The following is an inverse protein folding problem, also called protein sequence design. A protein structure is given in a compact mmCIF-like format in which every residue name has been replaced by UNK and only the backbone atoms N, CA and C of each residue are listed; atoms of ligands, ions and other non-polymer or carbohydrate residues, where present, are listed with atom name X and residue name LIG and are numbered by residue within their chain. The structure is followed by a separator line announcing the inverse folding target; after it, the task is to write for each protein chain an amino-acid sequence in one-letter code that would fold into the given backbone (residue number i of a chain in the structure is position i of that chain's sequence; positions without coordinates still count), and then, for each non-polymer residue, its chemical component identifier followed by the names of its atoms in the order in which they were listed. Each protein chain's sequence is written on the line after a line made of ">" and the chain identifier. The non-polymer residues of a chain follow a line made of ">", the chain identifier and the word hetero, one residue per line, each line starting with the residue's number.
data_IF_575848625836
#
_entry.id   IF_575848625836
#
_cell.length_a   1.000
_cell.length_b   1.000
_cell.length_c   1.000
_cell.angle_alpha   90.00
_cell.angle_beta   90.00
_cell.angle_gamma   90.00
#
_symmetry.space_group_name_H-M   'P 1'
#
loop_
_entity.id
_entity.type
_entity.pdbx_description
1 polymer ?
#
# COMPACT_ATOMS: atom_id res chain seq x y z
N UNK A 1 -0.02 -20.07 -11.94
CA UNK A 1 0.54 -21.28 -11.15
C UNK A 1 0.38 -22.49 -12.06
N UNK A 2 -0.53 -22.73 -12.83
CA UNK A 2 -0.26 -24.31 -13.51
C UNK A 2 1.38 -24.27 -14.34
N UNK A 3 1.85 -23.90 -14.68
CA UNK A 3 2.68 -24.08 -15.05
C UNK A 3 4.25 -23.76 -14.25
N UNK A 4 4.06 -23.51 -13.22
CA UNK A 4 5.35 -23.01 -11.92
C UNK A 4 4.71 -24.88 -10.80
N UNK A 5 3.21 -25.07 -10.77
CA UNK A 5 2.67 -26.55 -10.14
C UNK A 5 2.92 -28.17 -10.90
N UNK A 6 3.23 -27.77 -12.78
CA UNK A 6 3.44 -28.64 -13.00
C UNK A 6 4.74 -28.60 -13.39
N UNK A 7 6.16 -28.02 -12.40
CA UNK A 7 7.39 -28.98 -12.16
C UNK A 7 7.50 -29.46 -11.01
N UNK A 8 6.50 -30.29 -10.20
CA UNK A 8 6.54 -30.49 -9.22
C UNK A 8 7.67 -31.11 -8.33
N UNK A 9 8.25 -29.99 -8.22
CA UNK A 9 9.18 -29.56 -7.55
C UNK A 9 8.94 -28.66 -6.19
N UNK A 10 8.75 -28.98 -4.88
CA UNK A 10 8.21 -27.69 -4.01
C UNK A 10 8.93 -26.53 -3.76
N UNK A 11 10.80 -26.65 -4.28
CA UNK A 11 11.70 -25.92 -3.78
C UNK A 11 11.76 -24.87 -4.80
N UNK A 12 10.80 -25.15 -5.81
CA UNK A 12 10.98 -24.33 -7.50
C UNK A 12 9.54 -23.77 -7.14
N UNK A 13 8.66 -24.02 -6.76
CA UNK A 13 7.35 -23.76 -6.45
C UNK A 13 7.38 -22.56 -5.63
N UNK A 14 8.10 -22.65 -4.61
CA UNK A 14 8.36 -21.94 -3.11
C UNK A 14 9.10 -20.40 -4.18
N UNK A 15 10.16 -20.41 -5.08
CA UNK A 15 10.96 -19.66 -5.46
C UNK A 15 10.76 -19.02 -6.66
N UNK A 16 9.46 -19.83 -7.22
CA UNK A 16 8.82 -18.66 -8.38
C UNK A 16 7.77 -18.12 -8.43
N UNK A 17 7.14 -18.72 -7.35
CA UNK A 17 5.56 -18.08 -6.57
C UNK A 17 5.69 -16.47 -6.44
N UNK A 18 6.94 -16.43 -5.79
CA UNK A 18 7.47 -14.64 -5.38
C UNK A 18 7.15 -13.63 -6.28
N UNK A 19 7.10 -13.81 -7.48
CA UNK A 19 7.40 -12.99 -8.25
C UNK A 19 5.91 -12.71 -9.29
N UNK A 20 5.52 -13.96 -9.11
CA UNK A 20 3.51 -13.85 -9.71
C UNK A 20 2.79 -13.32 -8.45
N UNK A 21 3.07 -13.78 -7.28
CA UNK A 21 2.22 -13.34 -5.91
C UNK A 21 2.45 -11.47 -6.27
N UNK A 22 3.91 -10.81 -6.23
CA UNK A 22 4.22 -9.57 -6.25
C UNK A 22 3.15 -8.96 -7.42
N UNK A 23 3.31 -9.81 -8.83
CA UNK A 23 2.23 -9.21 -9.95
C UNK A 23 1.21 -9.06 -9.84
N UNK A 24 -0.01 -10.49 -8.81
CA UNK A 24 -1.27 -10.18 -8.60
C UNK A 24 -1.49 -9.08 -7.40
N UNK A 25 -0.45 -8.99 -6.47
CA UNK A 25 -0.87 -7.73 -6.00
C UNK A 25 -0.66 -6.69 -6.55
N UNK A 26 -0.44 -6.28 -7.63
CA UNK A 26 -0.66 -5.20 -8.91
C UNK A 26 -1.92 -5.13 -9.07
N UNK A 27 -2.65 -5.78 -9.65
CA UNK A 27 -3.42 -5.82 -10.47
C UNK A 27 -4.44 -6.10 -8.91
N UNK A 28 -4.68 -6.07 -7.54
CA UNK A 28 -5.46 -6.17 -6.83
C UNK A 28 -6.17 -7.65 -6.93
N UNK A 29 -5.34 -8.72 -7.61
CA UNK A 29 -6.45 -10.24 -7.54
C UNK A 29 -5.87 -10.80 -6.12
N UNK A 30 -6.35 -10.37 -4.89
CA UNK A 30 -5.81 -10.64 -3.77
C UNK A 30 -6.24 -11.83 -3.01
N UNK A 31 -7.30 -12.95 -3.94
CA UNK A 31 -7.75 -14.28 -3.66
C UNK A 31 -6.68 -15.19 -4.17
N UNK A 32 -5.94 -14.70 -5.39
CA UNK A 32 -4.75 -15.57 -5.99
C UNK A 32 -3.43 -15.44 -5.21
N UNK A 33 -3.15 -13.98 -4.58
CA UNK A 33 -1.69 -13.65 -3.41
C UNK A 33 -2.51 -14.40 -2.28
N UNK A 34 -3.37 -14.57 -1.66
CA UNK A 34 -3.62 -15.34 -0.72
C UNK A 34 -3.59 -16.89 -1.15
N UNK A 35 -4.13 -17.49 -1.74
CA UNK A 35 -3.81 -19.00 -1.97
C UNK A 35 -2.55 -19.10 -1.88
N UNK A 36 -1.85 -18.56 -2.96
CA UNK A 36 -0.56 -18.69 -3.81
C UNK A 36 0.85 -18.68 -2.27
N UNK A 37 0.54 -17.62 -1.35
CA UNK A 37 1.35 -17.09 -0.27
C UNK A 37 0.69 -18.11 0.63
N UNK A 38 -0.25 -18.45 0.87
CA UNK A 38 -1.25 -20.14 2.06
C UNK A 38 0.42 -21.03 1.26
N UNK A 39 -0.09 -21.58 0.01
CA UNK A 39 0.90 -22.76 -0.76
C UNK A 39 2.23 -22.26 -0.36
N UNK A 40 2.89 -21.58 -0.34
CA UNK A 40 4.15 -21.05 -0.24
C UNK A 40 4.70 -21.43 1.31
N UNK A 41 3.58 -20.76 2.07
CA UNK A 41 3.60 -21.29 3.67
C UNK A 41 3.68 -22.88 3.95
N UNK A 42 3.05 -23.30 3.41
CA UNK A 42 2.63 -25.17 3.46
C UNK A 42 3.76 -25.78 3.06
N UNK A 43 4.04 -25.39 2.19
CA UNK A 43 5.59 -26.03 1.12
C UNK A 43 6.97 -25.80 2.62
N UNK A 44 7.25 -24.46 2.35
CA UNK A 44 8.23 -24.15 3.03
C UNK A 44 8.28 -25.12 4.67
N UNK A 45 7.26 -25.62 5.64
CA UNK A 45 7.00 -26.27 6.44
C UNK A 45 7.60 -25.97 7.63
N UNK A 46 7.65 -24.14 8.10
CA UNK A 46 8.44 -23.77 8.96
C UNK A 46 9.87 -23.59 8.69
N UNK A 47 10.60 -23.82 7.28
CA UNK A 47 12.25 -23.38 7.21
C UNK A 47 11.84 -22.57 6.47
N UNK A 48 12.45 -21.16 6.85
CA UNK A 48 12.71 -20.20 7.02
C UNK A 48 13.49 -19.83 5.34
N UNK A 49 14.11 -20.58 5.06
CA UNK A 49 15.07 -21.29 4.46
C UNK A 49 14.75 -21.89 2.70
N UNK A 50 13.78 -22.36 3.39
CA UNK A 50 13.57 -23.46 2.14
C UNK A 50 12.87 -22.63 0.41
N UNK A 51 13.49 -23.14 -0.71
CA UNK A 51 13.34 -22.45 -1.80
C UNK A 51 14.25 -21.31 -1.97
N UNK A 52 15.22 -20.60 -0.81
CA UNK A 52 15.88 -19.50 -1.28
C UNK A 52 16.45 -19.26 -2.69
N UNK A 53 16.59 -19.59 -3.52
CA UNK A 53 16.91 -19.23 -4.58
C UNK A 53 17.19 -18.23 -5.22
N UNK A 54 16.10 -17.73 -4.98
CA UNK A 54 15.21 -16.00 -5.52
C UNK A 54 15.78 -15.03 -4.10
N UNK A 55 15.14 -15.41 -2.93
CA UNK A 55 14.86 -14.23 -1.97
C UNK A 55 15.88 -15.18 -0.83
N UNK A 56 16.46 -14.43 0.42
CA UNK A 56 17.19 -15.24 1.20
C UNK A 56 16.09 -15.97 2.57
N UNK A 57 14.77 -15.51 2.24
CA UNK A 57 13.72 -16.04 3.55
C UNK A 57 12.44 -16.47 2.48
N UNK A 58 12.25 -17.33 1.77
CA UNK A 58 10.53 -16.88 1.25
C UNK A 58 9.33 -16.87 1.53
N UNK A 59 9.48 -17.94 2.83
CA UNK A 59 8.75 -17.54 4.22
C UNK A 59 8.23 -16.85 4.84
N UNK A 60 9.33 -15.35 4.99
CA UNK A 60 9.27 -14.31 5.77
C UNK A 60 8.38 -13.82 4.25
N UNK A 61 8.66 -13.85 2.90
CA UNK A 61 7.82 -12.74 2.11
C UNK A 61 6.64 -13.20 1.89
N UNK A 62 6.35 -14.73 1.83
CA UNK A 62 4.88 -15.30 1.82
C UNK A 62 4.04 -14.92 2.70
N UNK A 63 4.54 -14.73 4.15
CA UNK A 63 3.96 -14.35 5.15
C UNK A 63 3.56 -13.08 5.06
N UNK A 64 4.35 -12.59 4.52
CA UNK A 64 3.98 -10.73 4.86
C UNK A 64 3.06 -10.66 3.24
N UNK A 65 3.10 -11.37 2.32
CA UNK A 65 2.18 -11.11 0.78
C UNK A 65 0.86 -11.79 1.74
N UNK A 66 0.62 -13.03 2.01
CA UNK A 66 -0.18 -13.69 3.09
C UNK A 66 -0.92 -12.57 4.03
N UNK A 67 -0.53 -12.03 4.74
CA UNK A 67 -1.10 -10.99 5.38
C UNK A 67 -1.79 -9.83 5.02
N UNK A 68 -0.93 -9.54 3.54
CA UNK A 68 -1.62 -8.31 2.82
C UNK A 68 -3.00 -8.62 1.91
N UNK A 69 -3.11 -9.96 1.70
CA UNK A 69 -4.24 -10.52 1.01
C UNK A 69 -5.34 -10.34 2.18
N UNK A 70 -4.91 -11.02 3.33
CA UNK A 70 -5.83 -11.02 4.40
C UNK A 70 -6.38 -9.67 4.61
N UNK A 71 -5.49 -8.71 4.95
CA UNK A 71 -6.43 -7.20 5.52
C UNK A 71 -7.20 -6.85 4.21
N UNK A 72 -6.55 -7.37 3.04
CA UNK A 72 -7.28 -6.64 1.31
C UNK A 72 -9.01 -7.19 1.67
N UNK A 73 -8.88 -8.64 1.91
CA UNK A 73 -10.00 -9.38 2.08
C UNK A 73 -10.82 -9.64 3.33
N UNK A 74 -10.54 -8.85 4.27
CA UNK A 74 -11.34 -8.52 5.57
C UNK A 74 -10.88 -9.31 5.97
N UNK A 75 -9.92 -10.52 5.94
CA UNK A 75 -9.71 -11.97 6.78
C UNK A 75 -8.78 -11.92 8.25
N UNK A 76 -9.25 -12.52 8.98
CA UNK A 76 -8.41 -11.92 10.37
C UNK A 76 -7.00 -13.36 10.19
N UNK A 77 -6.38 -12.29 11.31
CA UNK A 77 -4.89 -12.94 11.31
C UNK A 77 -3.83 -12.34 10.17
N UNK A 78 -4.68 -11.25 9.84
CA UNK A 78 -3.20 -10.28 8.64
C UNK A 78 -2.16 -9.54 9.85
N UNK A 79 -2.49 -9.45 11.04
CA UNK A 79 -1.79 -8.35 11.90
C UNK A 79 -0.48 -9.57 12.29
N UNK A 80 -0.68 -11.19 12.28
CA UNK A 80 0.05 -12.04 12.83
C UNK A 80 0.93 -12.11 11.51
N UNK A 81 0.09 -12.62 10.55
CA UNK A 81 1.14 -13.07 9.52
C UNK A 81 2.12 -11.33 8.86
N UNK A 82 1.78 -10.66 9.51
CA UNK A 82 3.20 -8.88 9.04
C UNK A 82 3.81 -9.21 9.76
N UNK A 83 3.23 -9.25 11.55
CA UNK A 83 4.37 -9.54 12.67
C UNK A 83 5.50 -10.59 12.75
N UNK A 84 4.79 -11.77 12.41
CA UNK A 84 5.50 -12.93 11.96
C UNK A 84 6.66 -13.27 10.88
N UNK A 85 6.39 -12.21 9.99
CA UNK A 85 6.88 -12.35 8.63
C UNK A 85 8.35 -11.25 8.74
N UNK A 86 8.07 -10.16 9.49
CA UNK A 86 9.14 -9.36 10.03
C UNK A 86 9.96 -10.31 11.31
N UNK A 87 9.41 -10.42 12.15
CA UNK A 87 10.19 -11.60 13.04
C UNK A 87 11.04 -12.49 12.02
N UNK A 88 10.42 -13.55 11.03
CA UNK A 88 11.45 -14.45 10.17
C UNK A 88 12.23 -13.96 9.63
N UNK A 89 12.02 -12.73 8.73
CA UNK A 89 13.14 -11.92 8.09
C UNK A 89 14.18 -11.38 8.97
N UNK A 90 14.40 -10.86 10.25
CA UNK A 90 15.44 -10.26 10.87
C UNK A 90 16.71 -11.49 10.87
N UNK A 91 17.50 -10.93 9.95
CA UNK A 91 18.82 -11.77 9.88
C UNK A 91 19.31 -11.95 8.44
N UNK A 92 17.61 -12.14 7.89
CA UNK A 92 18.11 -12.33 6.23
C UNK A 92 19.02 -11.39 5.80
N UNK A 93 19.16 -12.05 4.59
CA UNK A 93 20.11 -11.06 3.70
C UNK A 93 19.32 -9.78 3.31
N UNK A 94 19.24 -8.41 2.98
CA UNK A 94 19.29 -7.19 3.01
C UNK A 94 17.50 -6.92 2.25
N UNK A 95 17.81 -7.48 0.79
CA UNK A 95 16.63 -7.52 0.00
C UNK A 95 15.67 -8.40 0.57
N UNK A 96 15.54 -9.42 0.92
CA UNK A 96 14.34 -9.89 1.74
C UNK A 96 13.44 -9.35 2.72
N UNK A 97 14.85 -8.45 3.87
CA UNK A 97 14.12 -7.97 4.63
C UNK A 97 13.44 -6.71 3.93
N UNK A 98 13.90 -5.95 3.30
CA UNK A 98 13.25 -4.86 2.63
C UNK A 98 11.97 -5.01 2.17
N UNK A 99 11.90 -6.32 1.16
CA UNK A 99 10.57 -6.40 0.89
C UNK A 99 9.81 -6.89 1.81
N UNK A 100 10.01 -7.30 2.84
CA UNK A 100 9.05 -7.95 4.05
C UNK A 100 8.35 -6.86 4.76
N UNK A 101 9.45 -5.93 4.91
CA UNK A 101 9.29 -4.38 5.56
C UNK A 101 7.84 -3.84 4.20
N UNK A 102 8.43 -3.80 3.11
CA UNK A 102 7.74 -2.92 2.25
C UNK A 102 6.42 -3.72 1.88
N UNK A 103 6.32 -4.51 2.21
CA UNK A 103 5.01 -5.91 1.81
C UNK A 103 3.87 -5.47 3.30
N UNK A 104 4.30 -4.97 4.29
CA UNK A 104 3.73 -4.75 5.92
C UNK A 104 3.52 -3.57 5.46
N UNK A 105 4.11 -2.37 5.47
CA UNK A 105 3.66 -1.42 5.24
C UNK A 105 3.28 -0.18 3.88
N UNK A 106 4.36 -0.18 3.09
CA UNK A 106 4.18 0.12 1.82
C UNK A 106 2.62 0.53 1.10
N UNK A 107 1.65 -0.37 1.48
CA UNK A 107 0.62 -0.82 1.12
C UNK A 107 -0.94 -0.40 2.40
N UNK A 108 -0.46 -0.75 3.72
CA UNK A 108 -1.12 -1.05 4.86
C UNK A 108 -1.26 0.55 5.26
N UNK A 109 -0.30 1.30 5.18
CA UNK A 109 -0.39 2.58 6.05
C UNK A 109 -0.97 3.47 5.09
N UNK A 110 -0.46 3.49 3.85
CA UNK A 110 -1.51 4.84 2.98
C UNK A 110 -3.56 3.90 2.88
N UNK A 111 -3.57 2.97 2.66
CA UNK A 111 -4.57 2.04 2.88
C UNK A 111 -5.40 2.40 4.56
N UNK A 112 -4.91 3.16 5.39
CA UNK A 112 -4.86 2.95 6.85
C UNK A 112 -5.35 2.21 7.37
N UNK A 113 -4.61 0.79 7.13
CA UNK A 113 -4.60 -0.99 7.68
C UNK A 113 -3.94 -0.69 9.01
N UNK A 114 -2.58 -0.20 8.95
CA UNK A 114 -1.76 0.31 10.12
C UNK A 114 -1.38 1.53 10.11
N UNK A 115 -0.88 2.17 10.96
CA UNK A 115 -0.59 3.72 11.50
C UNK A 115 1.17 4.08 11.04
N UNK A 116 1.66 4.77 10.81
CA UNK A 116 2.63 5.37 10.61
C UNK A 116 3.27 5.45 12.27
N UNK A 117 3.14 4.90 12.86
CA UNK A 117 3.70 5.55 14.38
C UNK A 117 5.03 4.54 14.25
N UNK A 118 6.02 4.80 15.35
CA UNK A 118 7.56 4.83 16.13
C UNK A 118 8.11 3.68 15.66
N UNK A 119 7.07 2.40 15.96
CA UNK A 119 7.45 1.11 15.95
C UNK A 119 7.38 0.71 14.13
N UNK A 120 6.70 1.45 13.17
CA UNK A 120 6.57 1.09 11.93
C UNK A 120 8.20 1.76 11.65
N UNK A 121 8.72 3.33 11.99
CA UNK A 121 9.40 3.87 11.44
C UNK A 121 11.13 3.51 12.18
N UNK A 122 10.49 2.51 13.15
CA UNK A 122 11.83 2.02 13.37
C UNK A 122 12.26 0.59 12.87
N UNK A 123 11.34 -0.41 12.21
CA UNK A 123 11.22 -1.59 11.46
C UNK A 123 12.01 -1.04 9.98
N UNK A 124 11.04 0.17 9.61
CA UNK A 124 11.76 0.80 8.45
C UNK A 124 13.06 1.29 8.27
N UNK A 125 13.35 1.94 9.44
CA UNK A 125 15.06 2.31 9.51
C UNK A 125 15.90 1.28 9.66
N UNK A 126 15.58 -0.12 9.99
CA UNK A 126 16.48 -1.08 10.09
C UNK A 126 16.37 -1.71 8.68
N UNK A 127 15.82 -2.07 8.44
CA UNK A 127 15.70 -1.96 6.75
C UNK A 127 16.18 -1.27 5.94
N UNK A 128 16.09 -0.17 6.08
CA UNK A 128 16.73 0.72 5.26
C UNK A 128 18.37 1.16 5.62
N UNK A 129 18.85 1.01 6.84
CA UNK A 129 20.18 1.01 7.26
C UNK A 129 20.90 -0.51 7.11
N UNK A 130 20.10 -1.50 6.55
CA UNK A 130 20.17 -2.75 5.59
C UNK A 130 21.09 -2.64 4.52
N UNK A 131 19.73 -1.90 3.89
CA UNK A 131 20.02 -1.76 2.76
C UNK A 131 21.10 -0.92 2.27
N UNK A 132 21.08 0.21 2.91
CA UNK A 132 22.23 1.34 2.59
C UNK A 132 23.95 0.72 2.80
N UNK A 133 24.02 0.16 3.53
CA UNK A 133 25.08 -0.90 3.61
C UNK A 133 25.21 -2.23 3.02
N UNK A 134 24.49 -2.44 2.07
CA UNK A 134 24.30 -3.25 0.74
C UNK A 134 24.64 -2.15 -0.44
N UNK A 135 25.40 -2.59 -1.65
CA UNK A 135 25.53 -2.45 -2.89
C UNK A 135 23.80 -2.32 -3.79
N UNK A 136 22.81 -2.94 -3.06
CA UNK A 136 21.77 -3.28 -3.44
C UNK A 136 20.57 -2.06 -4.20
N UNK A 137 20.76 -1.46 -4.98
CA UNK A 137 19.88 -0.02 -5.68
C UNK A 137 18.81 -0.83 -5.24
N UNK A 138 18.11 -1.93 -5.37
CA UNK A 138 16.78 -2.21 -5.35
C UNK A 138 15.97 -2.09 -4.10
N UNK A 139 16.76 -2.78 -2.83
CA UNK A 139 16.50 -3.25 -1.19
C UNK A 139 16.82 -1.40 -0.85
N UNK A 140 17.52 -0.52 -1.89
CA UNK A 140 17.52 0.80 -0.85
C UNK A 140 16.67 1.73 -1.47
N UNK A 141 16.00 0.95 -2.68
CA UNK A 141 15.03 1.70 -2.89
C UNK A 141 13.35 1.90 -2.81
N UNK A 142 13.04 0.21 -2.44
CA UNK A 142 11.71 -0.30 -1.55
C UNK A 142 11.69 0.17 -0.52
N UNK A 143 12.88 0.54 0.49
CA UNK A 143 12.89 0.94 2.07
C UNK A 143 12.90 2.24 2.02
N UNK A 144 13.36 3.25 1.17
CA UNK A 144 13.24 4.50 0.67
C UNK A 144 11.81 5.03 0.40
N UNK A 145 11.08 3.97 -0.69
CA UNK A 145 9.96 4.46 -1.33
C UNK A 145 9.02 4.57 0.05
N UNK A 146 9.06 3.02 1.02
CA UNK A 146 8.29 2.56 2.23
C UNK A 146 8.73 3.97 3.39
N UNK A 147 9.88 4.35 3.44
CA UNK A 147 9.93 5.35 4.54
C UNK A 147 9.37 6.56 4.37
N UNK A 148 9.75 7.04 2.72
CA UNK A 148 8.79 8.34 2.76
C UNK A 148 7.32 8.55 2.64
N UNK A 149 6.76 7.50 2.49
CA UNK A 149 5.41 7.34 2.22
C UNK A 149 4.98 7.16 4.13
N UNK A 150 5.64 6.33 4.97
CA UNK A 150 5.05 6.31 6.30
C UNK A 150 5.83 8.13 6.85
N UNK A 151 6.64 8.51 6.34
CA UNK A 151 6.77 9.85 6.90
C UNK A 151 6.16 10.68 6.72
N UNK A 152 5.01 10.63 5.72
CA UNK A 152 4.51 11.83 5.05
C UNK A 152 3.31 11.62 5.85
N UNK A 153 2.78 10.79 6.54
CA UNK A 153 1.90 10.37 7.04
C UNK A 153 1.93 10.57 8.48
N UNK A 154 3.03 11.17 9.31
CA UNK A 154 3.12 11.43 10.10
C UNK A 154 2.63 12.89 10.61
N UNK A 155 2.31 13.10 11.85
CA UNK A 155 1.93 14.34 12.40
C UNK A 155 3.11 15.44 12.12
N UNK A 156 4.29 15.34 12.51
CA UNK A 156 5.41 15.91 12.56
C UNK A 156 5.64 16.50 10.98
N UNK A 157 5.95 17.98 11.42
CA UNK A 157 5.74 18.81 10.27
C UNK A 157 7.49 18.41 9.54
N UNK A 158 8.66 18.15 10.66
CA UNK A 158 9.62 17.53 10.26
C UNK A 158 9.73 16.02 9.19
N UNK A 159 9.38 15.20 9.94
CA UNK A 159 8.66 13.98 9.57
C UNK A 159 8.60 14.17 7.84
N UNK A 160 7.63 14.81 7.65
CA UNK A 160 6.56 15.10 6.39
C UNK A 160 7.78 15.66 5.40
N UNK A 161 8.62 16.79 5.94
CA UNK A 161 9.22 17.08 5.13
C UNK A 161 10.50 16.56 4.48
N UNK A 162 10.79 15.90 5.87
CA UNK A 162 12.16 14.42 5.36
C UNK A 162 11.28 13.47 4.89
N UNK A 163 9.84 13.10 4.39
CA UNK A 163 9.29 12.52 3.45
C UNK A 163 9.25 12.52 2.55
N UNK A 164 9.06 13.82 2.16
CA UNK A 164 9.18 14.54 0.72
C UNK A 164 10.38 13.88 -0.20
N UNK A 165 11.68 14.52 1.14
CA UNK A 165 12.87 14.62 0.36
C UNK A 165 13.45 13.12 -0.26
N UNK A 166 12.57 12.26 0.81
CA UNK A 166 13.34 10.73 0.61
C UNK A 166 12.34 9.99 -0.52
N UNK A 167 11.45 11.24 -1.13
CA UNK A 167 10.25 10.61 -1.97
C UNK A 167 10.93 11.05 -3.48
N UNK A 168 11.28 12.51 -3.28
CA UNK A 168 12.10 12.88 -4.62
C UNK A 168 13.21 11.97 -5.08
N UNK A 169 13.99 11.61 -3.78
CA UNK A 169 15.10 10.64 -4.54
C UNK A 169 14.89 9.35 -4.66
N UNK A 170 13.85 8.83 -4.21
CA UNK A 170 12.79 7.22 -4.73
C UNK A 170 12.89 7.94 -6.17
N UNK A 171 11.87 9.15 -6.87
CA UNK A 171 11.68 9.45 -8.26
C UNK A 171 13.00 9.73 -9.15
N UNK A 172 14.14 9.96 -8.25
CA UNK A 172 15.56 10.41 -9.10
C UNK A 172 16.28 9.10 -9.34
N UNK A 173 16.27 7.56 -8.48
CA UNK A 173 16.55 6.41 -8.26
C UNK A 173 15.78 5.92 -9.54
N UNK A 174 14.53 6.24 -9.99
CA UNK A 174 13.19 5.43 -11.04
C UNK A 174 14.15 5.99 -12.10
N UNK A 175 14.58 7.32 -12.48
CA UNK A 175 14.76 7.97 -13.73
C UNK A 175 16.25 7.59 -13.78
N UNK A 176 17.61 6.94 -13.35
CA UNK A 176 18.28 6.98 -13.67
C UNK A 176 18.38 5.26 -13.62
N UNK A 177 17.31 4.58 -13.68
CA UNK A 177 17.14 3.10 -13.55
C UNK A 177 17.69 2.02 -12.48
N UNK A 178 17.68 2.74 -11.25
CA UNK A 178 18.34 2.42 -10.30
C UNK A 178 17.08 1.52 -9.40
N UNK A 179 15.76 1.97 -9.97
CA UNK A 179 14.96 1.40 -8.88
C UNK A 179 13.99 1.66 -10.13
N UNK A 180 12.30 0.80 -9.49
CA UNK A 180 11.27 0.21 -10.63
C UNK A 180 10.83 1.39 -11.22
N UNK A 181 10.52 1.63 -12.39
CA UNK A 181 10.30 2.51 -12.69
C UNK A 181 8.33 2.88 -12.36
N UNK A 182 7.75 1.41 -12.31
CA UNK A 182 6.95 1.29 -11.60
C UNK A 182 6.07 2.25 -10.44
N UNK A 183 7.16 2.21 -10.08
CA UNK A 183 6.44 2.96 -8.71
C UNK A 183 7.27 4.40 -8.30
N UNK A 184 7.22 4.79 -9.09
CA UNK A 184 7.36 5.95 -9.36
C UNK A 184 5.78 7.04 -9.41
N UNK A 185 5.32 6.72 -10.25
CA UNK A 185 3.61 7.15 -9.89
C UNK A 185 3.33 7.11 -8.53
N UNK A 186 3.57 6.36 -7.84
CA UNK A 186 3.24 5.88 -6.18
C UNK A 186 4.03 6.96 -5.49
N UNK A 187 5.10 7.31 -5.42
CA UNK A 187 5.81 8.47 -5.05
C UNK A 187 5.03 9.56 -5.36
N UNK A 188 4.82 9.92 -6.63
CA UNK A 188 4.21 10.99 -7.15
C UNK A 188 3.09 11.36 -6.47
N UNK A 189 1.77 10.58 -6.47
CA UNK A 189 1.15 10.79 -5.61
C UNK A 189 0.94 11.32 -4.11
N UNK A 190 2.09 10.89 -3.48
CA UNK A 190 2.14 10.76 -1.96
C UNK A 190 3.18 11.84 -1.68
N UNK A 191 3.82 12.34 -2.65
CA UNK A 191 4.64 13.98 -2.56
C UNK A 191 3.36 14.70 -3.07
N UNK A 192 2.91 14.79 -3.80
CA UNK A 192 1.78 15.75 -3.92
C UNK A 192 0.88 16.15 -3.10
N UNK A 193 0.15 14.72 -2.65
CA UNK A 193 -0.58 14.62 -1.78
C UNK A 193 -0.44 15.76 -0.49
N UNK A 194 0.92 15.81 -0.06
CA UNK A 194 1.47 16.32 1.05
C UNK A 194 1.91 17.98 1.18
N UNK A 195 2.19 18.03 -0.74
CA UNK A 195 2.36 19.53 -1.24
C UNK A 195 1.11 20.35 -0.94
N UNK A 196 -0.25 19.52 -1.33
CA UNK A 196 -1.57 19.99 -1.36
C UNK A 196 -1.93 20.00 -0.29
N UNK A 197 -1.61 19.47 1.01
CA UNK A 197 -1.93 19.68 2.56
C UNK A 197 -0.77 20.98 2.99
N UNK A 198 -0.08 20.99 2.47
CA UNK A 198 0.42 22.19 3.23
C UNK A 198 0.30 23.40 2.41
N UNK A 199 -1.08 23.23 1.20
CA UNK A 199 -1.41 24.61 0.70
C UNK A 199 -1.22 24.97 -0.95
N UNK A 200 -0.31 24.03 -1.23
CA UNK A 200 0.21 24.02 -2.55
C UNK A 200 -0.28 22.89 -3.27
N UNK A 201 -2.20 23.46 -2.88
CA UNK A 201 -3.03 22.47 -4.21
C UNK A 201 -3.15 22.71 -5.93
N UNK A 202 -2.81 23.80 -6.31
CA UNK A 202 -2.79 24.24 -7.19
C UNK A 202 -2.00 23.63 -8.01
N UNK A 203 -0.62 23.33 -7.76
CA UNK A 203 0.59 22.81 -8.44
C UNK A 203 0.39 21.82 -8.15
N UNK A 204 -0.54 20.54 -7.27
CA UNK A 204 -0.16 19.94 -6.18
C UNK A 204 -1.14 18.63 -7.52
N UNK A 205 -2.63 19.32 -7.60
CA UNK A 205 -4.16 18.89 -8.58
C UNK A 205 -3.40 17.83 -9.58
N UNK A 206 -2.57 18.88 -10.25
CA UNK A 206 -2.02 18.12 -12.00
C UNK A 206 -1.27 17.00 -11.64
N UNK A 207 -0.22 16.97 -11.01
CA UNK A 207 0.24 15.83 -10.55
C UNK A 207 -0.14 14.62 -9.80
N UNK A 208 -1.05 15.21 -9.48
CA UNK A 208 -2.15 13.48 -8.44
C UNK A 208 -2.65 13.05 -9.60
N UNK A 209 -3.44 13.77 -10.58
CA UNK A 209 -4.02 13.60 -11.46
C UNK A 209 -3.35 12.64 -12.19
N UNK A 210 -2.00 12.90 -12.50
CA UNK A 210 -1.24 12.64 -13.95
C UNK A 210 -0.53 11.22 -13.10
N UNK A 211 -0.48 11.23 -11.82
CA UNK A 211 0.03 10.04 -11.09
C UNK A 211 -0.82 9.02 -10.98
N UNK A 212 -2.25 9.38 -10.82
CA UNK A 212 -3.36 8.75 -10.61
C UNK A 212 -3.79 7.88 -11.97
N UNK A 213 -3.84 8.65 -12.95
CA UNK A 213 -4.10 8.29 -14.45
C UNK A 213 -2.85 7.30 -14.80
N UNK A 214 -1.67 7.42 -14.50
CA UNK A 214 -0.61 6.60 -15.25
C UNK A 214 -1.05 4.92 -14.34
N UNK A 215 -1.37 4.97 -13.14
CA UNK A 215 -0.93 3.92 -12.27
C UNK A 215 -2.44 3.09 -12.81
N UNK A 216 -3.25 3.84 -12.85
CA UNK A 216 -4.26 3.22 -13.86
C UNK A 216 -4.33 2.37 -14.79
N UNK A 217 -3.59 3.00 -16.18
CA UNK A 217 -2.83 2.48 -17.18
C UNK A 217 -2.22 1.60 -17.41
N UNK A 218 -1.59 1.39 -16.09
CA UNK A 218 -0.49 0.47 -15.87
C UNK A 218 -0.85 -0.95 -14.97
N UNK A 219 -2.32 -0.56 -15.21
CA UNK A 219 -3.30 -1.58 -13.74
C UNK A 219 -2.73 -1.64 -12.57
N UNK A 220 -1.73 -1.19 -12.06
CA UNK A 220 -1.41 -1.06 -11.01
C UNK A 220 -2.66 -1.08 -10.01
N UNK A 221 -3.59 -1.53 -9.83
CA UNK A 221 -4.80 -1.44 -8.63
C UNK A 221 -4.66 -1.61 -7.31
N UNK A 222 -3.95 -2.24 -7.09
CA UNK A 222 -3.19 -2.35 -5.81
C UNK A 222 -2.80 -1.27 -5.21
N UNK A 223 -2.55 0.16 -5.70
CA UNK A 223 -2.34 0.98 -4.92
C UNK A 223 -3.52 2.04 -5.35
N UNK A 224 -3.94 2.17 -6.21
CA UNK A 224 -5.22 2.64 -6.71
C UNK A 224 -6.37 3.06 -6.23
N UNK A 225 -6.89 2.07 -4.68
CA UNK A 225 -7.63 2.98 -4.00
C UNK A 225 -7.00 3.68 -2.79
N UNK A 226 -5.91 3.73 -2.26
CA UNK A 226 -4.74 4.50 -1.14
C UNK A 226 -4.98 6.30 -2.32
N UNK A 227 -4.23 6.08 -3.32
CA UNK A 227 -4.02 7.17 -4.53
C UNK A 227 -5.84 8.00 -4.57
N UNK A 228 -6.39 7.33 -5.50
CA UNK A 228 -7.79 7.84 -5.22
C UNK A 228 -8.40 8.46 -4.42
N UNK A 229 -8.44 7.84 -3.02
CA UNK A 229 -8.71 8.31 -2.29
C UNK A 229 -7.95 10.09 -1.54
N UNK A 230 -6.82 10.08 -2.07
CA UNK A 230 -5.63 10.68 -1.90
C UNK A 230 -6.35 12.39 -2.74
N UNK A 231 -6.16 11.70 -3.66
CA UNK A 231 -6.92 12.85 -5.14
C UNK A 231 -8.40 13.44 -4.75
N UNK A 232 -9.17 12.37 -4.26
CA UNK A 232 -10.38 12.99 -3.79
C UNK A 232 -10.77 13.58 -2.58
N UNK A 233 -9.47 13.30 -1.68
CA UNK A 233 -9.19 14.30 -0.75
C UNK A 233 -9.08 15.28 -1.01
N UNK A 234 -8.43 16.12 -1.55
CA UNK A 234 -7.54 17.00 -2.70
C UNK A 234 -8.62 17.94 -2.97
N UNK A 235 -9.23 17.27 -3.85
CA UNK A 235 -10.48 17.72 -4.67
C UNK A 235 -11.74 18.55 -3.64
N UNK A 236 -11.67 17.91 -3.31
CA UNK A 236 -13.23 18.17 -1.93
C UNK A 236 -12.73 19.04 -1.10
N UNK A 237 -11.54 19.63 -0.73
CA UNK A 237 -10.98 20.42 -0.05
C UNK A 237 -11.16 22.02 -0.35
N UNK A 238 -11.31 21.81 -1.89
CA UNK A 238 -11.53 23.43 -2.66
C UNK A 238 -12.67 23.57 -3.18
N UNK A 239 -14.11 22.48 -2.93
CA UNK A 239 -14.86 23.06 -2.96
C UNK A 239 -15.64 23.20 -4.22
N UNK A 240 -14.88 23.51 -5.21
CA UNK A 240 -15.84 24.16 -6.55
C UNK A 240 -16.15 22.88 -6.98
N UNK A 241 -17.71 23.14 -8.01
CA UNK A 241 -18.57 22.30 -8.58
C UNK A 241 -17.83 21.37 -9.41
N UNK A 242 -16.81 22.16 -10.04
CA UNK A 242 -15.69 21.22 -11.19
C UNK A 242 -15.07 20.39 -9.98
N UNK A 243 -14.36 20.70 -8.88
CA UNK A 243 -13.64 19.77 -8.26
C UNK A 243 -14.62 18.26 -7.23
N UNK A 244 -16.01 18.91 -7.25
CA UNK A 244 -17.19 18.12 -7.01
C UNK A 244 -17.40 17.08 -7.83
N UNK A 245 -17.44 17.41 -9.01
CA UNK A 245 -17.82 16.65 -10.27
C UNK A 245 -16.24 15.54 -10.78
N UNK A 246 -14.94 16.28 -10.72
CA UNK A 246 -13.83 15.41 -10.89
C UNK A 246 -14.30 14.41 -9.78
N UNK A 247 -14.60 14.47 -8.29
CA UNK A 247 -14.58 13.55 -7.04
C UNK A 247 -15.37 12.29 -7.55
N UNK A 248 -16.21 12.81 -8.10
CA UNK A 248 -17.65 11.17 -8.41
C UNK A 248 -16.76 11.40 -9.19
N UNK A 249 -16.28 11.97 -10.74
CA UNK A 249 -15.99 10.55 -11.53
C UNK A 249 -14.66 9.47 -11.12
N UNK A 250 -14.06 10.08 -10.47
CA UNK A 250 -12.75 9.04 -9.63
C UNK A 250 -13.56 8.67 -8.95
N UNK A 251 -13.91 8.79 -8.03
CA UNK A 251 -14.93 7.62 -7.10
C UNK A 251 -15.86 6.62 -7.88
N UNK A 252 -16.47 6.53 -9.16
CA UNK A 252 -16.75 5.80 -9.95
C UNK A 252 -15.99 5.34 -10.47
N UNK A 253 -14.89 5.19 -11.58
CA UNK A 253 -13.59 4.69 -12.17
C UNK A 253 -13.15 3.75 -11.21
N UNK A 254 -12.82 4.14 -9.26
CA UNK A 254 -12.29 3.35 -8.25
C UNK A 254 -13.60 2.06 -8.26
N UNK A 255 -14.13 2.64 -8.53
CA UNK A 255 -16.01 1.23 -7.75
C UNK A 255 -15.88 0.61 -9.33
N UNK A 256 -15.75 1.03 -10.26
CA UNK A 256 -15.71 0.22 -11.50
C UNK A 256 -14.31 -0.85 -11.79
N UNK A 257 -12.95 -0.38 -11.12
CA UNK A 257 -11.76 -0.69 -11.24
C UNK A 257 -11.55 -2.47 -11.42
N UNK A 258 -10.74 -2.99 -12.29
CA UNK A 258 -10.23 -4.24 -12.15
C UNK A 258 -10.19 -4.50 -10.85
N UNK A 259 -10.41 -5.56 -10.35
CA UNK A 259 -9.74 -6.46 -9.28
C UNK A 259 -10.32 -7.92 -8.64
N UNK A 260 -10.47 -8.22 -7.77
CA UNK A 260 -11.24 -9.34 -6.83
C UNK A 260 -12.94 -8.63 -6.51
N UNK A 261 -14.09 -9.01 -6.57
CA UNK A 261 -15.06 -8.99 -5.98
C UNK A 261 -15.14 -9.11 -4.67
N UNK A 262 -15.44 -7.84 -3.63
CA UNK A 262 -15.45 -7.47 -2.64
C UNK A 262 -14.32 -7.31 -1.83
N UNK A 263 -13.77 -6.79 -2.59
CA UNK A 263 -12.05 -6.45 -1.84
C UNK A 263 -12.62 -5.26 -0.69
N UNK A 264 -12.57 -5.77 0.69
CA UNK A 264 -12.91 -5.65 1.81
C UNK A 264 -12.19 -4.06 1.55
N UNK A 265 -10.69 -3.88 1.55
CA UNK A 265 -9.51 -2.55 1.27
C UNK A 265 -10.57 -1.89 0.78
N UNK A 266 -11.14 -1.91 -0.20
CA UNK A 266 -11.60 -1.26 -1.73
C UNK A 266 -12.50 -0.28 -1.28
N UNK A 267 -13.57 -1.06 -0.37
CA UNK A 267 -15.38 -1.00 0.15
C UNK A 267 -15.48 -0.03 0.79
N UNK A 268 -13.82 0.00 2.05
CA UNK A 268 -13.66 0.81 3.07
C UNK A 268 -13.63 2.01 2.84
N UNK A 269 -12.28 2.18 1.77
CA UNK A 269 -12.30 3.87 1.22
C UNK A 269 -13.24 4.29 0.24
N UNK A 270 -13.95 3.60 -0.65
CA UNK A 270 -15.13 3.92 -1.34
C UNK A 270 -16.49 4.66 -0.30
N UNK A 271 -16.57 3.85 1.02
CA UNK A 271 -17.55 4.60 1.54
C UNK A 271 -16.69 5.76 2.51
N UNK A 272 -15.76 5.88 2.60
CA UNK A 272 -15.10 7.11 3.22
C UNK A 272 -15.08 8.28 2.43
N UNK A 273 -15.04 7.82 0.67
CA UNK A 273 -15.13 8.50 0.28
C UNK A 273 -16.43 9.38 -0.42
N UNK A 274 -17.12 8.32 -0.81
CA UNK A 274 -18.31 8.98 -0.54
C UNK A 274 -19.40 9.86 0.85
N UNK A 275 -18.35 10.01 2.21
CA UNK A 275 -18.89 10.90 3.15
C UNK A 275 -18.46 11.87 3.50
N UNK A 276 -16.90 11.82 2.78
CA UNK A 276 -16.44 12.80 2.44
C UNK A 276 -17.32 13.84 1.07
N UNK A 277 -17.70 13.54 0.52
CA UNK A 277 -18.26 13.96 -1.30
C UNK A 277 -19.85 14.52 -0.63
N UNK A 278 -20.35 13.41 0.46
CA UNK A 278 -21.49 13.98 0.85
C UNK A 278 -21.28 15.50 1.54
N UNK A 279 -20.72 15.32 2.72
CA UNK A 279 -20.02 16.75 3.37
C UNK A 279 -19.90 17.86 2.57
N UNK A 280 -19.09 17.68 1.38
CA UNK A 280 -18.68 18.72 0.11
C UNK A 280 -19.54 19.27 -0.28
N UNK A 281 -21.03 18.44 -0.35
CA UNK A 281 -22.17 18.96 -1.30
C UNK A 281 -23.54 19.26 -0.72
N UNK A 282 -22.85 19.43 1.06
CA UNK A 282 -23.90 19.70 2.20
C UNK A 282 -24.89 18.93 2.74
N UNK A 283 -25.00 17.80 1.80
CA UNK A 283 -25.97 16.44 2.47
C UNK A 283 -25.69 16.12 3.43
N UNK A 284 -26.42 16.31 4.80
CA UNK A 284 -26.05 16.44 6.07
C UNK A 284 -26.65 14.78 6.31
N UNK A 285 -27.60 14.33 5.75
CA UNK A 285 -28.41 13.30 5.82
C UNK A 285 -27.53 12.20 5.63
N UNK A 286 -26.95 11.81 4.08
CA UNK A 286 -26.39 11.30 3.27
C UNK A 286 -24.76 11.10 4.03
N UNK A 287 -24.13 12.16 4.79
CA UNK A 287 -22.97 12.41 5.21
C UNK A 287 -23.40 11.45 6.48
N UNK A 288 -24.21 11.87 7.09
CA UNK A 288 -24.21 10.95 9.05
C UNK A 288 -24.50 9.40 8.62
N UNK A 289 -24.79 8.92 7.33
CA UNK A 289 -25.42 7.62 7.19
C UNK A 289 -24.39 7.05 6.85
N UNK A 290 -22.99 7.43 5.78
CA UNK A 290 -22.39 6.94 5.59
C UNK A 290 -21.05 7.18 6.47
N UNK A 291 -20.93 8.07 6.96
CA UNK A 291 -19.87 8.33 8.02
C UNK A 291 -20.16 6.91 9.18
N UNK A 292 -21.23 7.12 9.56
CA UNK A 292 -21.60 6.01 10.89
C UNK A 292 -21.27 4.08 10.17
N UNK A 293 -21.93 4.06 8.94
CA UNK A 293 -21.02 2.92 8.50
C UNK A 293 -19.98 3.01 8.37
N UNK A 294 -19.36 3.91 7.73
CA UNK A 294 -17.37 3.85 7.37
C UNK A 294 -17.02 3.81 9.04
N UNK A 295 -17.45 4.18 10.05
CA UNK A 295 -16.98 3.83 11.78
C UNK A 295 -16.98 2.81 12.08
N UNK A 296 -18.28 1.65 11.70
CA UNK A 296 -18.71 0.22 11.91
C UNK A 296 -17.70 -0.18 11.29
N UNK A 297 -17.49 -0.27 9.79
CA UNK A 297 -16.82 -1.06 9.25
C UNK A 297 -15.22 -1.08 9.57
N UNK A 298 -14.36 0.61 9.80
CA UNK A 298 -13.57 0.50 10.07
C UNK A 298 -13.23 -0.41 11.55
N UNK A 299 -13.86 -0.38 12.43
CA UNK A 299 -13.85 -0.66 14.09
C UNK A 299 -14.14 -2.55 13.91
N UNK A 300 -15.22 -2.70 12.89
CA UNK A 300 -14.92 -4.45 13.09
C UNK A 300 -13.84 -4.81 12.48
N UNK A 301 -13.22 -4.05 11.47
CA UNK A 301 -12.12 -4.79 10.86
C UNK A 301 -10.73 -4.32 11.45
N UNK A 302 -10.67 -3.63 12.60
CA UNK A 302 -9.59 -3.09 13.73
C UNK A 302 -8.20 -2.63 12.76
N UNK A 303 -8.80 -1.55 11.29
CA UNK A 303 -7.86 -1.31 10.77
C UNK A 303 -7.15 0.26 11.43
N UNK A 304 -6.06 0.20 11.98
CA UNK A 304 -6.04 1.51 12.81
C UNK A 304 -5.91 2.70 12.28
N UNK A 305 -5.50 3.35 11.10
CA UNK A 305 -5.52 4.24 10.25
C UNK A 305 -7.00 4.73 9.91
N UNK A 306 -7.72 3.46 9.61
CA UNK A 306 -9.11 4.05 9.27
C UNK A 306 -10.31 4.69 10.17
N UNK A 307 -10.00 3.45 11.62
CA UNK A 307 -10.53 4.32 13.00
C UNK A 307 -10.15 5.48 13.42
N UNK A 308 -8.87 6.12 13.03
CA UNK A 308 -8.41 7.45 13.39
C UNK A 308 -9.06 8.18 12.64
N UNK A 309 -9.02 8.10 11.70
CA UNK A 309 -9.92 9.11 10.49
C UNK A 309 -11.38 8.97 10.49
N UNK A 310 -11.76 7.72 11.17
CA UNK A 310 -13.17 7.67 11.19
C UNK A 310 -13.80 8.94 12.88
N UNK A 311 -12.63 8.68 13.90
CA UNK A 311 -12.36 9.51 14.88
C UNK A 311 -12.73 10.80 14.56
N UNK A 312 -11.95 10.89 13.52
CA UNK A 312 -11.32 12.68 13.42
C UNK A 312 -12.98 13.18 12.03
N UNK A 313 -13.68 12.79 11.80
CA UNK A 313 -15.10 13.07 11.15
C UNK A 313 -16.23 13.48 11.77
N UNK A 314 -16.49 14.77 11.53
CA UNK A 314 -17.99 15.63 12.73
C UNK A 314 -19.25 14.54 12.61
#
# INVERSE_FOLDING_TARGET
>A
MAMIESIGDPTLTIGLSLGAIATKIQSAEMRLVLAWSQNVVELAQGDPARGNAIVGSPLAVALATRGTARWALGHSGWRKDLDDSVATSRGTEPWSHAMVVTYKYLGAIPNGILLADDLALQEIGEALRNAERSSDDRALGLARLTEGIALVHRDSLQDRQRGLDVLRDVCEMCEHDKYYPSDRPVANVWAAWELAKRGDRESALPRLRAAVDEMFGAGQFGHCGAATSALVQTLLAGGTDGSIAEAVEAIDRMAAAPGDQGLVSREIQLVRMRALLARARGDAPAYIELRDRYRAMATALSFQGHVAWAAAMP
#
